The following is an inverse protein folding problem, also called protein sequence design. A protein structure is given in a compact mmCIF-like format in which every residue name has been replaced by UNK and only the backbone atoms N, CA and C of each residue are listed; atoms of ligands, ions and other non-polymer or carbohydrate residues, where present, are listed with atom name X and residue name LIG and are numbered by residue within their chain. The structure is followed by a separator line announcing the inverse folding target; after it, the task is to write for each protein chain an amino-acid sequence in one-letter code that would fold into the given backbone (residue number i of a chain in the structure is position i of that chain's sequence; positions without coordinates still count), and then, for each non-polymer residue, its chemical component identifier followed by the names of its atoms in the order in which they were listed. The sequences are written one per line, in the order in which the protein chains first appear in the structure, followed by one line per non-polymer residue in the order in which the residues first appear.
data_IF_730140631055
#
_entry.id   IF_730140631055
#
_cell.length_a   1.000
_cell.length_b   1.000
_cell.length_c   1.000
_cell.angle_alpha   90.00
_cell.angle_beta   90.00
_cell.angle_gamma   90.00
#
_symmetry.space_group_name_H-M   'P 1'
#
loop_
_entity.id
_entity.type
_entity.pdbx_description
1 polymer ?
#
# COMPACT_ATOMS: atom_id res chain seq x y z
N UNK A 1 -65.72 -47.11 -27.45
CA UNK A 1 -66.95 -46.09 -26.66
C UNK A 1 -66.22 -45.80 -24.88
N UNK A 2 -65.24 -44.93 -24.65
CA UNK A 2 -64.50 -45.20 -23.41
C UNK A 2 -64.62 -45.23 -22.31
N UNK A 3 -63.42 -45.55 -21.71
CA UNK A 3 -63.67 -46.01 -20.17
C UNK A 3 -63.80 -44.68 -19.21
N UNK A 4 -64.21 -45.04 -18.26
CA UNK A 4 -64.96 -43.63 -17.27
C UNK A 4 -63.77 -44.02 -16.36
N UNK A 5 -62.65 -43.06 -15.77
CA UNK A 5 -61.77 -43.01 -15.14
C UNK A 5 -61.98 -42.20 -13.78
N UNK A 6 -62.84 -43.10 -12.85
CA UNK A 6 -62.71 -42.53 -11.41
C UNK A 6 -61.94 -41.95 -10.98
N UNK A 7 -61.67 -40.23 -10.81
CA UNK A 7 -60.80 -39.84 -9.69
C UNK A 7 -60.80 -39.85 -8.28
N UNK A 8 -59.92 -40.26 -7.54
CA UNK A 8 -60.04 -39.82 -5.79
C UNK A 8 -58.42 -39.21 -6.06
N UNK A 9 -59.03 -37.84 -5.74
CA UNK A 9 -58.59 -36.94 -5.41
C UNK A 9 -57.88 -36.61 -4.19
N UNK A 10 -56.72 -37.55 -4.53
CA UNK A 10 -55.85 -36.85 -2.89
C UNK A 10 -55.02 -35.80 -3.26
N UNK A 11 -55.16 -35.28 -3.19
CA UNK A 11 -54.08 -33.62 -3.71
C UNK A 11 -54.61 -32.42 -3.34
N UNK A 12 -54.99 -32.65 -1.57
CA UNK A 12 -55.19 -31.65 -1.02
C UNK A 12 -54.35 -31.13 0.28
N UNK A 13 -53.10 -31.21 0.19
CA UNK A 13 -52.35 -31.17 0.79
C UNK A 13 -50.84 -30.11 0.75
N UNK A 14 -50.62 -29.99 -0.69
CA UNK A 14 -49.91 -29.76 -1.31
C UNK A 14 -49.73 -27.59 -0.90
N UNK A 15 -50.85 -27.07 -0.64
CA UNK A 15 -51.51 -25.59 -0.68
C UNK A 15 -50.76 -24.69 0.95
N UNK A 16 -50.71 -25.79 1.75
CA UNK A 16 -49.89 -24.48 2.93
C UNK A 16 -48.56 -25.60 3.85
N UNK A 17 -47.99 -26.01 3.00
CA UNK A 17 -46.44 -26.55 3.58
C UNK A 17 -45.61 -25.74 3.62
N UNK A 18 -45.72 -25.35 5.35
CA UNK A 18 -44.49 -24.30 5.44
C UNK A 18 -43.09 -24.45 5.15
N UNK A 19 -42.32 -23.59 4.84
CA UNK A 19 -40.89 -24.12 4.75
C UNK A 19 -39.78 -24.98 5.72
N UNK A 20 -38.87 -25.87 5.94
CA UNK A 20 -38.95 -26.59 6.84
C UNK A 20 -37.63 -26.10 7.42
N UNK A 21 -36.91 -25.42 6.55
CA UNK A 21 -35.59 -24.28 6.65
C UNK A 21 -35.85 -23.34 7.17
N UNK A 22 -37.01 -22.80 7.42
CA UNK A 22 -37.11 -20.94 7.90
C UNK A 22 -35.93 -20.37 8.49
N UNK A 23 -36.25 -21.45 9.81
CA UNK A 23 -35.12 -20.93 11.37
C UNK A 23 -33.52 -21.09 10.45
N UNK A 24 -33.09 -21.22 9.20
CA UNK A 24 -31.67 -22.18 9.17
C UNK A 24 -31.10 -20.93 8.95
N UNK A 25 -30.07 -20.34 10.26
CA UNK A 25 -29.25 -19.13 9.61
C UNK A 25 -28.27 -19.19 8.69
N UNK A 26 -27.84 -20.35 8.21
CA UNK A 26 -26.56 -20.68 7.64
C UNK A 26 -27.77 -20.37 6.14
N UNK A 27 -27.02 -19.15 4.92
CA UNK A 27 -28.14 -19.58 3.72
C UNK A 27 -28.11 -20.37 2.99
N UNK A 28 -26.55 -20.93 2.56
CA UNK A 28 -26.33 -22.19 2.00
C UNK A 28 -26.92 -23.76 1.99
N UNK A 29 -27.36 -23.71 3.87
CA UNK A 29 -28.05 -24.61 4.17
C UNK A 29 -29.46 -24.43 4.15
N UNK A 30 -29.97 -23.25 4.42
CA UNK A 30 -31.33 -22.91 4.01
C UNK A 30 -31.41 -23.31 2.41
N UNK A 31 -30.99 -22.69 1.37
CA UNK A 31 -31.02 -23.47 0.19
C UNK A 31 -31.02 -24.57 0.14
N UNK A 32 -30.31 -25.60 0.49
CA UNK A 32 -30.03 -26.67 0.31
C UNK A 32 -28.75 -27.29 -0.30
N UNK A 33 -27.65 -26.58 -0.69
CA UNK A 33 -26.56 -25.91 -1.43
C UNK A 33 -25.49 -26.02 -1.19
N UNK A 34 -24.31 -26.72 -1.95
CA UNK A 34 -23.23 -26.55 -1.19
C UNK A 34 -22.37 -25.25 -1.16
N UNK A 35 -21.56 -24.49 0.02
CA UNK A 35 -20.65 -23.38 -0.16
C UNK A 35 -19.88 -23.41 -1.62
N UNK A 36 -19.81 -24.49 -2.19
CA UNK A 36 -19.04 -24.18 -3.43
C UNK A 36 -19.98 -24.43 -4.68
N UNK A 37 -21.12 -24.27 -4.79
CA UNK A 37 -22.33 -24.17 -5.72
C UNK A 37 -21.95 -23.12 -6.30
N UNK A 38 -22.41 -23.46 -8.32
CA UNK A 38 -22.23 -22.26 -8.85
C UNK A 38 -23.76 -21.28 -8.86
N UNK A 39 -22.93 -20.66 -9.50
CA UNK A 39 -24.37 -19.28 -9.55
C UNK A 39 -25.62 -19.64 -10.16
N UNK A 40 -25.51 -21.27 -11.27
CA UNK A 40 -26.52 -21.85 -11.76
C UNK A 40 -27.75 -22.80 -10.54
N UNK A 41 -26.48 -23.44 -10.10
CA UNK A 41 -27.63 -24.27 -9.25
C UNK A 41 -28.28 -23.43 -7.73
N UNK A 42 -27.32 -22.35 -7.23
CA UNK A 42 -28.06 -21.38 -6.82
C UNK A 42 -29.56 -20.84 -7.19
N UNK A 43 -29.73 -20.27 -8.37
CA UNK A 43 -30.88 -20.31 -9.33
C UNK A 43 -31.64 -20.98 -9.27
N UNK A 44 -31.25 -21.89 -9.18
CA UNK A 44 -31.82 -23.57 -9.91
C UNK A 44 -32.52 -23.87 -8.83
N UNK A 45 -31.81 -23.94 -7.62
CA UNK A 45 -32.23 -23.88 -6.29
C UNK A 45 -33.32 -22.97 -5.43
N UNK A 46 -33.25 -21.43 -5.70
CA UNK A 46 -34.59 -20.70 -5.56
C UNK A 46 -35.36 -20.94 -6.32
N UNK A 47 -35.65 -21.11 -7.19
CA UNK A 47 -36.50 -21.42 -8.65
C UNK A 47 -37.38 -22.58 -8.23
N UNK A 48 -36.66 -23.92 -7.93
CA UNK A 48 -37.58 -25.09 -7.35
C UNK A 48 -37.88 -24.46 -6.07
N UNK A 49 -37.81 -23.96 -5.08
CA UNK A 49 -37.90 -23.69 -3.63
C UNK A 49 -39.14 -23.22 -3.56
N UNK A 50 -39.37 -21.77 -4.33
CA UNK A 50 -39.72 -20.53 -4.33
C UNK A 50 -41.55 -21.56 -5.02
N UNK A 51 -41.50 -22.00 -6.27
CA UNK A 51 -42.50 -22.74 -6.79
C UNK A 51 -42.83 -23.86 -6.08
N UNK A 52 -42.00 -24.64 -5.18
CA UNK A 52 -42.86 -25.18 -3.78
C UNK A 52 -43.34 -24.93 -2.70
N UNK A 53 -43.20 -23.83 -2.48
CA UNK A 53 -43.41 -22.90 -1.23
C UNK A 53 -44.26 -21.30 -1.50
N UNK A 54 -44.64 -21.30 -2.47
CA UNK A 54 -44.96 -20.27 -3.13
C UNK A 54 -46.74 -20.09 -2.33
N UNK A 55 -47.35 -21.04 -1.58
CA UNK A 55 -48.65 -20.31 -1.27
C UNK A 55 -48.25 -19.51 0.62
N UNK A 56 -47.19 -19.63 1.08
CA UNK A 56 -46.40 -19.31 2.28
C UNK A 56 -45.68 -17.92 1.89
N UNK A 57 -46.30 -17.11 2.35
CA UNK A 57 -45.16 -15.65 2.23
C UNK A 57 -44.02 -15.77 2.91
N UNK A 58 -43.98 -15.85 4.73
CA UNK A 58 -42.88 -15.80 5.02
C UNK A 58 -41.50 -17.19 4.47
N UNK A 59 -42.17 -18.02 4.07
CA UNK A 59 -40.99 -19.22 2.89
C UNK A 59 -40.39 -18.64 2.17
N UNK A 60 -41.25 -17.59 1.04
CA UNK A 60 -40.74 -17.26 0.10
C UNK A 60 -39.87 -16.03 0.72
N UNK A 61 -40.02 -15.33 1.94
CA UNK A 61 -39.11 -14.26 1.66
C UNK A 61 -37.24 -14.66 2.37
N UNK A 62 -37.62 -16.42 3.12
CA UNK A 62 -36.90 -17.19 3.86
C UNK A 62 -35.84 -17.43 2.79
N UNK A 63 -36.39 -18.10 1.89
CA UNK A 63 -35.74 -18.30 0.56
C UNK A 63 -35.14 -17.54 -0.28
N UNK A 64 -35.96 -16.04 -0.64
CA UNK A 64 -35.18 -14.94 -1.34
C UNK A 64 -33.65 -13.97 -0.49
N UNK A 65 -34.50 -13.88 0.75
CA UNK A 65 -32.89 -13.88 1.81
C UNK A 65 -31.86 -14.41 1.99
N UNK A 66 -32.28 -15.62 1.87
CA UNK A 66 -30.87 -16.43 1.63
C UNK A 66 -30.19 -16.36 0.13
N UNK A 67 -30.90 -16.01 -0.59
CA UNK A 67 -30.16 -15.81 -1.81
C UNK A 67 -29.50 -14.67 -2.17
N UNK A 68 -29.96 -13.27 -1.60
CA UNK A 68 -29.41 -12.07 -1.59
C UNK A 68 -27.99 -12.30 -0.58
N UNK A 69 -28.18 -12.87 0.65
CA UNK A 69 -27.14 -13.08 1.47
C UNK A 69 -25.89 -13.78 0.54
N UNK A 70 -26.21 -14.76 -0.44
CA UNK A 70 -25.33 -15.56 -0.75
C UNK A 70 -24.39 -14.63 -1.97
N UNK A 71 -25.11 -13.88 -2.56
CA UNK A 71 -24.84 -13.06 -3.40
C UNK A 71 -24.35 -11.69 -3.07
N UNK A 72 -24.45 -11.25 -1.87
CA UNK A 72 -23.72 -10.34 -1.30
C UNK A 72 -22.53 -10.71 -0.91
N UNK A 73 -22.21 -12.14 -0.11
CA UNK A 73 -21.07 -12.01 0.58
C UNK A 73 -19.91 -12.98 -0.88
N UNK A 74 -20.39 -13.54 -1.98
CA UNK A 74 -19.51 -13.29 -3.28
C UNK A 74 -19.32 -12.08 -3.94
N UNK A 75 -20.06 -10.96 -3.34
CA UNK A 75 -19.99 -9.83 -3.75
C UNK A 75 -18.28 -9.13 -3.07
N UNK A 76 -18.56 -9.51 -1.95
CA UNK A 76 -17.52 -8.90 -1.09
C UNK A 76 -15.65 -9.66 -1.34
N UNK A 77 -16.02 -10.91 -1.26
CA UNK A 77 -15.40 -11.84 -1.60
C UNK A 77 -14.43 -11.40 -3.03
N UNK A 78 -15.30 -10.85 -3.90
CA UNK A 78 -14.60 -10.45 -5.25
C UNK A 78 -14.34 -8.77 -4.77
N UNK A 79 -14.63 -8.20 -4.20
CA UNK A 79 -14.35 -6.45 -4.37
C UNK A 79 -12.93 -6.78 -2.90
N UNK A 80 -13.11 -7.22 -1.92
CA UNK A 80 -11.94 -7.64 -1.44
C UNK A 80 -10.78 -8.55 -1.15
N UNK A 81 -10.51 -8.82 -2.27
CA UNK A 81 -9.43 -9.63 -2.25
C UNK A 81 -8.81 -9.95 -0.95
N UNK A 82 -8.54 -11.03 -0.22
CA UNK A 82 -7.35 -10.47 1.12
C UNK A 82 -6.04 -10.89 0.27
N UNK A 83 -5.99 -9.66 0.60
CA UNK A 83 -4.12 -8.78 -0.09
C UNK A 83 -2.84 -9.47 0.56
N UNK A 84 -2.54 -10.52 0.34
CA UNK A 84 -1.72 -11.12 1.26
C UNK A 84 -0.11 -9.86 0.97
N UNK A 85 -0.31 -8.89 1.64
CA UNK A 85 0.81 -8.41 1.43
C UNK A 85 2.20 -8.84 1.57
N UNK A 86 2.57 -9.58 2.49
CA UNK A 86 3.74 -10.42 3.16
C UNK A 86 3.95 -10.76 1.40
N UNK A 87 3.26 -11.85 0.77
CA UNK A 87 3.56 -12.26 -0.22
C UNK A 87 3.81 -11.51 -1.71
N UNK A 88 3.32 -10.21 -1.85
CA UNK A 88 3.24 -9.33 -2.89
C UNK A 88 5.46 -8.45 -2.84
N UNK A 89 5.09 -8.10 -1.01
CA UNK A 89 6.30 -7.55 -1.06
C UNK A 89 7.43 -8.46 -1.04
N UNK A 90 7.59 -9.73 -1.10
CA UNK A 90 8.30 -11.17 -1.06
C UNK A 90 8.34 -10.76 -2.25
N UNK A 91 7.68 -11.02 -3.60
CA UNK A 91 7.51 -10.96 -4.88
C UNK A 91 8.58 -9.86 -5.41
N UNK A 92 8.38 -8.48 -4.69
CA UNK A 92 8.97 -7.04 -5.22
C UNK A 92 10.44 -7.39 -4.79
N UNK A 93 10.84 -7.67 -3.43
CA UNK A 93 12.32 -7.87 -3.14
C UNK A 93 12.74 -8.84 -3.86
N UNK A 94 12.19 -9.90 -4.77
CA UNK A 94 13.00 -11.02 -5.41
C UNK A 94 13.61 -10.32 -6.53
N UNK A 95 13.24 -9.23 -7.24
CA UNK A 95 13.45 -8.74 -8.54
C UNK A 95 14.84 -8.19 -8.31
N UNK A 96 15.67 -8.99 -9.36
CA UNK A 96 16.45 -8.87 -9.43
C UNK A 96 17.37 -7.38 -9.85
N UNK A 97 16.49 -6.27 -10.18
CA UNK A 97 16.63 -4.66 -10.04
C UNK A 97 16.75 -3.94 -9.20
N UNK A 98 15.38 -4.84 -8.15
CA UNK A 98 15.33 -4.42 -6.79
C UNK A 98 16.21 -4.75 -5.28
N UNK A 99 16.94 -5.90 -6.03
CA UNK A 99 18.05 -6.66 -4.94
C UNK A 99 19.38 -5.63 -5.59
N UNK A 100 19.67 -5.34 -7.32
CA UNK A 100 20.62 -4.53 -7.39
C UNK A 100 20.46 -3.11 -6.47
N UNK A 101 19.77 -2.65 -6.61
CA UNK A 101 19.14 -1.02 -5.80
C UNK A 101 19.37 -1.67 -4.50
N UNK A 102 18.61 -2.63 -3.95
CA UNK A 102 19.19 -2.78 -2.11
C UNK A 102 20.43 -2.75 -1.61
N UNK A 103 20.69 -3.76 -2.40
CA UNK A 103 22.40 -3.95 -2.70
C UNK A 103 23.27 -2.42 -2.77
N UNK A 104 23.09 -1.51 -2.84
CA UNK A 104 23.71 -0.15 -2.54
C UNK A 104 23.34 0.70 -1.82
N UNK A 105 22.32 0.28 -1.34
CA UNK A 105 21.43 0.80 -0.09
C UNK A 105 21.49 0.22 1.32
N UNK A 106 22.90 0.14 2.25
CA UNK A 106 22.90 -0.57 3.84
C UNK A 106 22.09 0.65 4.15
N UNK A 107 21.01 -0.21 5.32
CA UNK A 107 21.03 0.48 6.49
C UNK A 107 21.86 0.87 7.33
N UNK A 108 22.14 1.90 8.08
CA UNK A 108 23.50 1.77 8.71
C UNK A 108 22.69 1.55 10.34
N UNK A 109 23.77 1.00 11.34
CA UNK A 109 22.94 1.35 12.95
C UNK A 109 22.47 2.78 12.70
N UNK A 110 21.20 2.31 14.00
CA UNK A 110 20.74 4.10 14.23
C UNK A 110 21.48 4.60 15.04
N UNK A 111 22.55 4.48 15.86
CA UNK A 111 23.40 5.25 16.64
C UNK A 111 24.24 6.31 15.56
N UNK A 112 24.70 5.78 13.93
CA UNK A 112 25.03 6.23 13.44
C UNK A 112 23.98 7.02 12.65
N UNK A 113 23.17 6.95 12.22
CA UNK A 113 21.84 8.01 11.55
C UNK A 113 21.63 8.75 12.49
N UNK A 114 21.01 8.22 13.82
CA UNK A 114 21.18 9.66 14.74
C UNK A 114 22.85 10.75 15.02
N UNK A 115 23.98 9.93 15.16
CA UNK A 115 24.79 10.94 14.82
C UNK A 115 25.26 11.66 13.27
N UNK A 116 24.87 11.22 12.31
CA UNK A 116 24.73 12.17 11.03
C UNK A 116 23.75 12.94 10.95
N UNK A 117 22.00 12.82 11.07
CA UNK A 117 21.42 13.93 11.25
C UNK A 117 21.76 14.63 12.42
N UNK A 118 22.20 14.93 13.33
CA UNK A 118 22.52 15.99 14.59
C UNK A 118 23.27 16.76 13.56
N UNK A 119 24.64 16.15 13.39
CA UNK A 119 25.79 16.91 12.91
C UNK A 119 25.20 18.08 11.04
N UNK A 120 24.18 17.10 10.45
CA UNK A 120 23.97 18.00 9.04
C UNK A 120 22.55 18.66 9.56
N UNK A 121 21.82 18.90 11.11
CA UNK A 121 20.52 19.44 11.52
C UNK A 121 21.25 20.93 12.15
N UNK A 122 22.49 20.79 13.07
CA UNK A 122 22.95 21.60 13.21
C UNK A 122 23.48 22.78 12.02
N UNK A 123 23.89 21.76 11.65
CA UNK A 123 24.92 22.56 10.45
C UNK A 123 23.85 23.58 8.84
N UNK A 124 22.62 22.63 9.22
CA UNK A 124 21.02 23.77 8.55
C UNK A 124 20.85 24.91 9.17
N UNK A 125 20.54 24.85 10.69
CA UNK A 125 20.28 25.70 11.69
C UNK A 125 21.73 26.46 11.82
N UNK A 126 22.53 26.37 11.85
CA UNK A 126 23.48 27.43 11.83
C UNK A 126 23.71 28.67 10.30
N UNK A 127 23.35 27.39 9.25
CA UNK A 127 23.08 28.17 7.84
C UNK A 127 21.77 28.88 7.99
N UNK A 128 20.61 28.78 8.82
CA UNK A 128 19.68 29.57 8.70
C UNK A 128 19.60 30.71 9.65
N UNK A 129 20.27 30.86 10.72
CA UNK A 129 20.58 31.48 11.78
C UNK A 129 21.75 32.77 11.82
N UNK A 130 22.57 32.09 10.61
CA UNK A 130 23.72 33.17 10.58
C UNK A 130 24.28 32.79 9.12
N UNK A 131 23.23 33.50 8.36
CA UNK A 131 23.99 33.88 6.90
C UNK A 131 25.04 34.83 6.59
N UNK A 132 26.34 34.18 5.94
CA UNK A 132 27.14 35.18 5.98
C UNK A 132 27.52 36.01 4.46
N UNK A 133 27.86 37.40 4.71
CA UNK A 133 28.13 37.96 3.35
C UNK A 133 28.17 37.32 2.28
N UNK A 134 29.34 36.70 1.89
CA UNK A 134 30.02 35.61 0.67
C UNK A 134 28.56 34.56 0.63
N UNK A 135 27.53 34.56 1.33
CA UNK A 135 26.60 33.19 1.18
C UNK A 135 27.14 32.03 1.74
N UNK A 136 26.66 30.94 2.35
CA UNK A 136 26.69 29.57 2.66
C UNK A 136 28.25 29.02 2.77
N UNK A 137 28.88 29.36 1.88
CA UNK A 137 29.81 28.97 1.00
C UNK A 137 30.96 27.90 2.68
N UNK A 138 31.40 28.71 3.27
CA UNK A 138 32.02 27.32 4.32
C UNK A 138 30.93 26.91 5.17
N UNK A 139 29.71 26.72 5.51
CA UNK A 139 29.05 25.68 5.67
C UNK A 139 28.72 24.56 4.88
N UNK A 140 28.77 24.91 3.36
CA UNK A 140 28.84 23.72 2.39
C UNK A 140 30.25 23.06 2.16
N UNK A 141 31.49 23.79 2.50
CA UNK A 141 32.36 23.14 2.31
C UNK A 141 32.93 22.28 3.75
N UNK A 142 31.92 22.81 5.00
CA UNK A 142 32.28 22.13 6.25
C UNK A 142 31.00 20.70 6.01
N UNK A 143 29.83 21.10 5.13
CA UNK A 143 28.96 19.43 4.78
C UNK A 143 30.11 18.27 3.93
N UNK A 144 30.64 19.25 3.06
CA UNK A 144 31.45 18.15 2.14
C UNK A 144 32.68 17.10 3.16
N UNK A 145 33.62 17.94 3.54
CA UNK A 145 34.15 17.76 4.85
C UNK A 145 33.32 16.24 5.60
N UNK A 146 32.29 16.65 6.42
CA UNK A 146 31.73 15.59 7.24
C UNK A 146 31.27 14.61 6.63
N UNK A 147 30.48 14.59 5.48
CA UNK A 147 30.08 13.65 4.58
C UNK A 147 31.35 13.11 3.88
N UNK A 148 32.27 13.42 3.87
CA UNK A 148 33.70 12.36 3.60
C UNK A 148 33.98 11.55 4.41
N UNK A 149 34.18 12.35 5.51
CA UNK A 149 34.46 11.55 6.47
C UNK A 149 33.56 10.60 7.33
N UNK A 150 31.62 10.69 7.53
CA UNK A 150 30.92 9.77 7.68
C UNK A 150 31.23 8.83 6.69
N UNK A 151 31.90 8.94 5.27
CA UNK A 151 31.48 7.90 4.12
C UNK A 151 32.66 7.31 4.46
N UNK A 152 33.99 7.78 5.18
CA UNK A 152 35.44 7.28 4.93
C UNK A 152 35.02 6.25 6.48
N UNK A 153 34.45 6.91 7.76
CA UNK A 153 33.93 5.55 8.70
C UNK A 153 32.87 4.68 8.51
N UNK A 154 32.12 4.86 8.07
CA UNK A 154 31.22 3.96 7.06
C UNK A 154 32.39 2.34 6.11
N UNK A 155 32.75 3.02 4.99
CA UNK A 155 33.74 2.47 3.95
C UNK A 155 35.11 1.83 4.02
N UNK A 156 35.60 2.75 5.38
CA UNK A 156 36.98 2.30 5.50
C UNK A 156 37.81 2.48 4.11
N UNK A 157 37.68 2.77 3.26
CA UNK A 157 38.58 3.34 1.95
C UNK A 157 38.74 4.67 1.74
N UNK A 158 39.56 5.26 1.54
CA UNK A 158 39.82 6.78 1.46
C UNK A 158 39.23 7.31 0.14
N UNK A 159 39.67 6.29 -0.68
CA UNK A 159 39.74 6.41 -2.61
C UNK A 159 37.69 6.58 -2.23
N UNK A 160 37.25 5.45 -1.95
CA UNK A 160 35.53 5.26 -1.92
C UNK A 160 35.18 6.20 -1.64
N UNK A 161 35.63 6.69 -0.17
CA UNK A 161 34.54 7.77 0.22
C UNK A 161 34.63 9.15 -0.11
N UNK A 162 36.02 9.64 -0.78
CA UNK A 162 36.49 10.24 -1.49
C UNK A 162 35.65 10.39 -3.08
N UNK A 163 35.49 9.35 -3.60
CA UNK A 163 34.94 9.05 -4.65
C UNK A 163 33.29 9.66 -4.92
N UNK A 164 32.84 8.25 -4.11
CA UNK A 164 31.37 8.96 -3.97
C UNK A 164 31.56 10.23 -2.85
N UNK A 165 32.22 10.70 -2.10
CA UNK A 165 31.56 12.01 -1.25
C UNK A 165 32.08 13.38 -2.32
N UNK A 166 32.77 12.75 -3.33
CA UNK A 166 32.76 13.95 -4.54
C UNK A 166 31.48 13.90 -5.32
N UNK A 167 30.97 12.52 -6.21
CA UNK A 167 30.15 12.29 -6.71
C UNK A 167 28.68 12.36 -5.87
N UNK A 168 28.49 12.57 -4.97
CA UNK A 168 27.40 12.84 -4.06
C UNK A 168 27.09 14.34 -4.01
N UNK A 169 28.12 15.24 -3.57
CA UNK A 169 28.27 16.52 -3.82
C UNK A 169 27.80 17.33 -5.06
N UNK A 170 28.36 16.35 -6.30
CA UNK A 170 28.04 17.08 -7.40
C UNK A 170 26.81 17.19 -7.38
N UNK A 171 26.26 15.62 -7.52
CA UNK A 171 25.15 15.49 -7.79
C UNK A 171 24.05 16.44 -7.09
N UNK A 172 24.32 16.32 -5.68
CA UNK A 172 23.36 17.21 -4.59
C UNK A 172 23.43 18.69 -5.12
N UNK A 173 24.38 19.53 -5.35
CA UNK A 173 24.88 20.84 -5.77
C UNK A 173 23.73 21.09 -7.12
N UNK A 174 24.29 20.55 -8.34
CA UNK A 174 23.50 20.07 -9.39
C UNK A 174 21.81 20.26 -9.34
N UNK A 175 21.50 19.35 -8.61
CA UNK A 175 20.25 18.66 -8.20
C UNK A 175 19.17 20.17 -8.08
N UNK A 176 20.14 20.29 -6.39
CA UNK A 176 19.92 21.54 -5.45
C UNK A 176 19.53 22.86 -6.40
N UNK A 177 20.27 23.35 -7.15
CA UNK A 177 20.19 24.43 -7.89
C UNK A 177 19.20 24.88 -8.88
N UNK A 178 19.10 23.37 -9.64
CA UNK A 178 18.22 22.74 -10.50
C UNK A 178 16.80 22.63 -9.74
N UNK A 179 16.63 22.22 -8.65
CA UNK A 179 15.11 22.59 -8.01
C UNK A 179 14.72 23.61 -7.69
N UNK A 180 15.75 25.00 -7.30
CA UNK A 180 15.17 25.89 -7.11
C UNK A 180 14.95 27.09 -8.14
N UNK A 181 15.91 26.50 -9.50
CA UNK A 181 16.21 27.37 -10.37
C UNK A 181 14.45 27.16 -11.51
N UNK A 182 14.03 25.51 -11.38
CA UNK A 182 13.01 25.44 -11.83
C UNK A 182 11.47 24.54 -11.29
N UNK A 183 11.20 24.92 -9.87
CA UNK A 183 10.49 24.25 -9.19
C UNK A 183 10.40 25.04 -7.95
N UNK A 184 10.75 25.34 -6.86
CA UNK A 184 10.61 25.91 -5.71
C UNK A 184 10.95 27.45 -5.91
N UNK A 185 9.42 27.92 -5.58
CA UNK A 185 9.77 29.87 -5.26
C UNK A 185 10.09 29.84 -3.87
N UNK A 186 11.62 30.75 -3.79
CA UNK A 186 12.12 30.75 -2.15
C UNK A 186 11.04 31.19 -1.53
N UNK A 187 11.18 30.02 -0.75
CA UNK A 187 10.36 29.57 0.70
C UNK A 187 10.81 30.71 1.90
N UNK A 188 11.93 31.35 1.74
CA UNK A 188 12.64 32.14 2.22
C UNK A 188 12.70 33.61 1.68
N UNK A 189 12.26 35.00 2.04
CA UNK A 189 12.63 36.09 1.65
C UNK A 189 13.69 36.66 2.53
N UNK A 190 14.17 37.07 1.11
CA UNK A 190 15.44 38.11 1.22
C UNK A 190 16.76 37.83 0.43
N UNK A 191 17.37 38.80 0.04
CA UNK A 191 18.65 38.53 -1.36
C UNK A 191 19.33 37.76 -1.53
N UNK A 192 19.44 36.14 -0.44
CA UNK A 192 20.18 35.47 -0.38
C UNK A 192 19.26 34.08 -0.52
N UNK A 193 18.36 34.03 -0.61
CA UNK A 193 17.32 32.96 -0.30
C UNK A 193 17.34 31.51 -0.91
N UNK A 194 17.92 32.12 -1.90
CA UNK A 194 17.96 31.06 -3.09
C UNK A 194 19.57 29.98 -2.86
N UNK A 195 20.60 30.90 -2.40
CA UNK A 195 21.80 30.37 -1.78
C UNK A 195 21.57 29.38 -0.27
N UNK A 196 20.72 29.79 0.29
CA UNK A 196 20.48 29.11 1.45
C UNK A 196 19.93 28.07 1.42
N UNK A 197 18.58 27.92 0.57
CA UNK A 197 17.21 27.03 -0.01
C UNK A 197 18.65 25.77 -0.86
N UNK A 198 18.71 26.24 -1.93
CA UNK A 198 20.31 25.50 -2.49
C UNK A 198 21.08 24.75 -1.15
N UNK A 199 21.90 25.25 -0.43
CA UNK A 199 22.47 24.84 0.71
C UNK A 199 21.85 23.55 1.26
N UNK A 200 20.61 24.10 2.05
CA UNK A 200 19.83 23.43 2.44
C UNK A 200 19.51 22.01 2.19
N UNK A 201 18.78 22.01 0.86
CA UNK A 201 18.43 20.80 -0.40
C UNK A 201 19.35 20.19 -0.36
N UNK A 202 21.06 20.43 -0.69
CA UNK A 202 21.96 19.97 -0.80
C UNK A 202 22.67 19.11 0.61
N UNK A 203 22.57 19.51 1.81
CA UNK A 203 22.69 19.25 3.05
C UNK A 203 22.06 17.77 3.50
N UNK A 204 20.56 17.78 2.86
CA UNK A 204 20.08 16.63 3.15
C UNK A 204 20.30 15.80 2.20
N UNK A 205 20.41 16.23 0.97
CA UNK A 205 20.93 15.10 -0.16
C UNK A 205 22.22 14.31 0.15
N UNK A 206 23.26 14.76 0.94
CA UNK A 206 24.14 14.58 1.33
C UNK A 206 24.24 13.64 2.57
N UNK A 207 23.23 13.93 3.83
CA UNK A 207 22.93 13.36 4.82
C UNK A 207 22.30 11.75 4.17
N UNK A 208 21.75 12.02 3.27
CA UNK A 208 21.00 10.64 2.86
C UNK A 208 22.55 9.68 1.91
N UNK A 209 23.02 10.32 1.18
CA UNK A 209 24.45 9.54 0.80
C UNK A 209 25.21 9.16 1.61
N UNK A 210 25.97 9.96 2.43
CA UNK A 210 26.28 9.75 3.60
C UNK A 210 26.22 8.36 4.97
N UNK A 211 24.56 8.34 4.46
CA UNK A 211 23.81 7.60 5.62
C UNK A 211 23.61 6.07 5.05
N UNK A 212 22.77 6.04 4.13
CA UNK A 212 22.42 4.97 2.97
C UNK A 212 23.42 4.41 2.08
N UNK A 213 24.09 5.42 1.46
CA UNK A 213 25.52 4.60 0.43
C UNK A 213 26.50 3.56 0.78
N UNK A 214 26.45 2.62 0.36
CA UNK A 214 27.44 1.04 0.83
C UNK A 214 28.61 1.72 -0.44
#
# INVERSE_FOLDING_TARGET
MDASYGGDMTNEETGSAAFPRLNVRDPYKRLGISREASEDEIQAARSFLINRYAGHKPSVDAIESAHDKIIMQKFYERRNPKIDVKKKVRAVTQHRVVQAVASRFQSPSTQFIIKTSVAFLVLGALTILFPTEEGPTLQVAISLVATLYFLYDRLKSRIRAFLYGAASFAFSWLFGTFLMVSVIPPLLKGPRSFEVMTSLITYVLLWVSSTYLK
#
